data_IF_275678528155
#
_entry.id   IF_275678528155
#
_cell.length_a   1.000
_cell.length_b   1.000
_cell.length_c   1.000
_cell.angle_alpha   90.00
_cell.angle_beta   90.00
_cell.angle_gamma   90.00
#
_symmetry.space_group_name_H-M   'P 1'
#
loop_
_entity.id
_entity.type
_entity.pdbx_description
1 polymer ?
#
# COMPACT_ATOMS: atom_id res chain seq x y z
N UNK A 1 -8.19 4.91 -18.76
CA UNK A 1 -9.42 5.04 -17.67
C UNK A 1 -8.38 5.35 -16.33
N UNK A 2 -9.21 4.84 -15.21
CA UNK A 2 -8.24 4.70 -13.83
C UNK A 2 -7.43 4.07 -13.75
N UNK A 3 -7.64 2.36 -13.94
CA UNK A 3 -6.77 1.76 -13.37
C UNK A 3 -5.51 1.87 -14.62
N UNK A 4 -5.54 2.32 -15.73
CA UNK A 4 -4.37 2.33 -16.40
C UNK A 4 -3.77 3.41 -15.55
N UNK A 5 -4.25 4.66 -15.41
CA UNK A 5 -3.37 5.70 -15.06
C UNK A 5 -3.27 5.58 -13.53
N UNK A 6 -3.36 4.38 -12.74
CA UNK A 6 -3.12 3.65 -11.75
C UNK A 6 -1.64 3.24 -12.03
N UNK A 7 -2.23 2.37 -12.72
CA UNK A 7 -0.46 1.68 -13.36
C UNK A 7 0.70 2.47 -13.88
N UNK A 8 -0.04 3.23 -14.99
CA UNK A 8 0.94 4.45 -15.19
C UNK A 8 1.73 5.21 -14.24
N UNK A 9 1.04 5.52 -13.19
CA UNK A 9 1.89 6.98 -12.00
C UNK A 9 2.16 5.76 -11.14
N UNK A 10 2.32 4.85 -11.03
CA UNK A 10 2.72 3.50 -9.63
C UNK A 10 4.38 3.43 -10.76
N UNK A 11 4.04 2.66 -12.03
CA UNK A 11 5.28 2.60 -12.83
C UNK A 11 6.30 4.02 -12.98
N UNK A 12 6.11 5.17 -13.17
CA UNK A 12 6.65 6.31 -13.24
C UNK A 12 7.26 6.84 -12.02
N UNK A 13 6.92 6.30 -11.11
CA UNK A 13 7.36 6.53 -9.70
C UNK A 13 8.71 5.14 -9.11
N UNK A 14 8.69 4.72 -10.07
CA UNK A 14 9.74 3.62 -10.09
C UNK A 14 8.92 2.38 -9.31
N UNK A 15 7.81 2.39 -8.90
CA UNK A 15 6.81 1.25 -7.47
C UNK A 15 6.42 -0.13 -9.08
N UNK A 16 6.15 -1.03 -8.49
CA UNK A 16 5.55 -2.36 -8.80
C UNK A 16 4.27 -2.25 -8.78
N UNK A 17 3.77 -2.95 -9.95
CA UNK A 17 1.86 -3.27 -10.02
C UNK A 17 1.69 -4.16 -10.24
N UNK A 18 0.35 -4.91 -10.36
CA UNK A 18 -0.26 -5.75 -10.75
C UNK A 18 -1.43 -6.19 -11.31
N UNK A 19 -1.55 -6.20 -12.60
CA UNK A 19 -2.94 -6.02 -13.32
C UNK A 19 -3.28 -7.59 -13.45
N UNK A 20 -4.51 -7.58 -12.69
CA UNK A 20 -5.41 -8.92 -12.92
C UNK A 20 -6.34 -8.81 -14.29
N UNK A 21 -6.50 -9.35 -14.36
CA UNK A 21 -6.96 -9.90 -15.60
C UNK A 21 -8.54 -10.74 -16.31
N UNK A 22 -9.60 -10.57 -17.14
CA UNK A 22 -10.81 -11.33 -16.99
C UNK A 22 -10.50 -12.00 -17.98
N UNK A 23 -9.36 -12.48 -18.60
CA UNK A 23 -9.14 -13.34 -19.73
C UNK A 23 -7.71 -13.98 -19.75
N UNK A 24 -7.08 -14.85 -20.26
CA UNK A 24 -5.92 -15.39 -20.26
C UNK A 24 -4.67 -14.60 -20.78
N UNK A 25 -4.07 -14.59 -19.30
CA UNK A 25 -2.23 -13.81 -19.70
C UNK A 25 -1.97 -13.54 -20.86
N UNK A 26 -1.79 -14.28 -21.80
CA UNK A 26 -1.35 -14.38 -23.05
C UNK A 26 -2.48 -13.48 -23.94
N UNK A 27 -3.31 -12.78 -23.80
CA UNK A 27 -4.34 -12.43 -24.62
C UNK A 27 -3.98 -10.83 -23.78
N UNK A 28 -3.87 -9.96 -24.86
CA UNK A 28 -3.76 -8.45 -24.00
C UNK A 28 -5.50 -8.23 -24.12
N UNK A 29 -5.88 -7.35 -23.95
CA UNK A 29 -7.23 -6.34 -23.56
C UNK A 29 -7.04 -5.75 -22.26
N UNK A 30 -8.06 -4.27 -22.73
CA UNK A 30 -8.50 -3.91 -23.77
C UNK A 30 -7.13 -3.72 -25.09
N UNK A 31 -7.09 -3.63 -26.25
CA UNK A 31 -6.29 -3.52 -27.09
C UNK A 31 -5.29 -2.00 -27.02
N UNK A 32 -4.18 -2.08 -27.46
CA UNK A 32 -3.18 -1.13 -26.61
C UNK A 32 -3.05 -0.91 -25.78
N UNK A 33 -3.25 -2.04 -24.71
CA UNK A 33 -2.60 -1.86 -23.45
C UNK A 33 -0.87 -2.79 -23.35
N UNK A 34 -0.40 -3.19 -24.94
CA UNK A 34 0.31 -4.32 -25.19
C UNK A 34 2.00 -3.84 -24.27
N UNK A 35 2.10 -2.86 -24.54
CA UNK A 35 2.98 -1.64 -23.62
C UNK A 35 2.71 -1.33 -22.40
N UNK A 36 1.61 -1.54 -22.04
CA UNK A 36 1.71 -1.84 -20.69
C UNK A 36 2.03 -2.61 -19.99
N UNK A 37 1.37 -4.17 -20.37
CA UNK A 37 1.77 -4.65 -19.80
C UNK A 37 3.03 -5.51 -19.77
N UNK A 38 3.94 -4.75 -20.78
CA UNK A 38 5.25 -5.29 -21.26
C UNK A 38 6.11 -4.65 -19.64
N UNK A 39 5.43 -3.27 -19.45
CA UNK A 39 6.21 -2.23 -18.80
C UNK A 39 6.01 -2.34 -17.11
N UNK A 40 4.72 -3.39 -17.31
CA UNK A 40 4.52 -3.99 -15.67
C UNK A 40 5.55 -5.35 -15.80
N UNK A 41 5.80 -6.25 -16.38
CA UNK A 41 6.00 -6.97 -16.25
C UNK A 41 7.82 -6.97 -16.20
N UNK A 42 8.28 -5.97 -16.92
CA UNK A 42 9.77 -5.54 -16.68
C UNK A 42 10.21 -4.50 -15.52
N UNK A 43 9.36 -4.04 -15.16
CA UNK A 43 9.57 -3.52 -13.94
C UNK A 43 9.08 -4.18 -12.48
N UNK A 44 9.36 -5.76 -13.20
CA UNK A 44 9.37 -5.95 -11.47
C UNK A 44 7.75 -6.58 -10.66
N UNK A 45 6.57 -6.21 -11.51
CA UNK A 45 5.51 -6.34 -11.61
C UNK A 45 4.74 -7.52 -11.85
N UNK A 46 3.52 -8.11 -11.80
CA UNK A 46 3.03 -9.37 -12.90
C UNK A 46 1.71 -8.62 -13.41
N UNK A 47 1.33 -9.96 -14.41
CA UNK A 47 0.47 -9.92 -14.77
C UNK A 47 -0.37 -11.63 -13.87
N UNK A 48 -1.90 -11.40 -13.46
CA UNK A 48 -2.17 -12.38 -12.99
C UNK A 48 -3.42 -12.69 -13.35
N UNK A 49 -4.28 -14.12 -14.16
CA UNK A 49 -5.20 -14.18 -14.69
C UNK A 49 -5.81 -15.36 -13.61
N UNK A 50 -6.56 -15.79 -13.64
CA UNK A 50 -7.38 -16.96 -13.09
C UNK A 50 -7.59 -17.79 -13.90
N UNK A 51 -8.30 -17.56 -15.37
CA UNK A 51 -8.21 -18.03 -16.60
C UNK A 51 -6.63 -18.80 -17.83
N UNK A 52 -7.61 -19.99 -18.22
CA UNK A 52 -6.40 -20.72 -18.83
C UNK A 52 -6.18 -20.14 -20.01
N UNK A 53 -4.32 -20.42 -20.71
CA UNK A 53 -3.88 -19.32 -21.92
C UNK A 53 -5.20 -19.41 -22.34
N UNK A 54 -5.19 -18.84 -23.69
CA UNK A 54 -6.33 -18.76 -25.23
C UNK A 54 -7.56 -18.55 -24.60
N UNK A 55 -7.63 -17.55 -23.72
CA UNK A 55 -8.83 -18.06 -22.78
C UNK A 55 -9.79 -16.39 -23.09
N UNK A 56 -10.53 -16.21 -23.79
CA UNK A 56 -10.54 -14.66 -24.66
C UNK A 56 -11.63 -13.65 -23.59
N UNK A 57 -11.34 -12.54 -23.84
CA UNK A 57 -12.59 -11.09 -22.88
C UNK A 57 -13.64 -11.73 -22.90
N UNK A 58 -14.52 -11.45 -22.18
CA UNK A 58 -15.98 -11.90 -21.94
C UNK A 58 -16.46 -10.74 -21.22
N UNK A 59 -17.39 -9.85 -21.43
CA UNK A 59 -18.01 -9.00 -20.13
C UNK A 59 -18.35 -9.28 -19.21
N UNK A 60 -18.75 -10.47 -18.87
CA UNK A 60 -19.17 -11.08 -17.28
C UNK A 60 -17.73 -11.30 -16.31
N UNK A 61 -16.95 -11.44 -17.11
CA UNK A 61 -15.52 -11.97 -16.36
C UNK A 61 -14.92 -10.85 -16.03
N UNK A 62 -15.39 -9.51 -16.39
CA UNK A 62 -14.57 -8.40 -15.70
C UNK A 62 -14.76 -8.08 -14.10
N UNK A 63 -16.49 -8.19 -14.03
CA UNK A 63 -17.18 -8.33 -12.93
C UNK A 63 -16.29 -9.13 -11.94
N UNK A 64 -16.50 -10.80 -12.91
CA UNK A 64 -15.99 -11.82 -11.40
C UNK A 64 -14.56 -11.44 -11.14
N UNK A 65 -13.72 -10.91 -11.90
CA UNK A 65 -12.38 -10.88 -11.83
C UNK A 65 -12.02 -9.79 -10.44
N UNK A 66 -12.97 -8.61 -10.30
CA UNK A 66 -13.21 -7.79 -9.14
C UNK A 66 -12.73 -8.07 -8.02
N UNK A 67 -13.05 -9.39 -7.62
CA UNK A 67 -12.98 -9.93 -6.49
C UNK A 67 -11.57 -10.49 -6.07
N UNK A 68 -11.01 -10.25 -7.18
CA UNK A 68 -9.52 -10.76 -6.89
C UNK A 68 -8.87 -9.29 -6.60
N UNK A 69 -9.18 -8.61 -7.64
CA UNK A 69 -8.27 -7.14 -7.17
C UNK A 69 -9.34 -6.57 -5.28
N UNK A 70 -10.36 -6.92 -5.12
CA UNK A 70 -10.69 -6.45 -3.86
C UNK A 70 -10.14 -7.43 -3.02
N UNK A 71 -9.82 -8.43 -3.05
CA UNK A 71 -8.94 -9.56 -1.66
C UNK A 71 -7.63 -9.63 -1.89
N UNK A 72 -7.10 -8.67 -3.05
CA UNK A 72 -5.85 -8.60 -2.92
C UNK A 72 -4.97 -7.28 -2.10
N UNK A 73 -6.10 -6.04 -2.47
CA UNK A 73 -6.25 -4.44 -1.88
C UNK A 73 -6.14 -4.79 -0.43
N UNK A 74 -4.81 -4.32 -0.23
CA UNK A 74 -5.14 -4.07 1.79
C UNK A 74 -6.43 -2.66 1.33
N UNK A 75 -5.95 -1.93 0.89
CA UNK A 75 -6.58 -0.94 0.83
C UNK A 75 -7.27 -0.26 -0.52
N UNK A 76 -8.33 -0.12 -0.66
CA UNK A 76 -9.28 0.26 -1.92
C UNK A 76 -9.74 2.19 -2.17
N UNK A 77 -9.32 2.30 -3.06
CA UNK A 77 -9.02 3.70 -3.54
C UNK A 77 -10.25 3.38 -4.67
N UNK A 78 -11.20 4.12 -4.63
CA UNK A 78 -11.97 4.73 -5.69
C UNK A 78 -12.26 6.03 -6.21
N UNK A 79 -11.54 6.19 -6.97
CA UNK A 79 -11.21 8.07 -7.66
C UNK A 79 -12.32 8.59 -8.38
N UNK A 80 -12.83 8.14 -9.24
CA UNK A 80 -14.03 8.10 -10.43
C UNK A 80 -14.85 7.19 -10.63
N UNK A 81 -15.88 7.27 -9.73
CA UNK A 81 -16.76 5.86 -10.64
C UNK A 81 -18.46 6.12 -10.94
N UNK A 82 -18.76 6.35 -11.70
CA UNK A 82 -20.86 5.88 -11.78
C UNK A 82 -21.08 5.01 -10.86
N UNK A 83 -22.47 5.70 -10.29
CA UNK A 83 -23.37 4.44 -9.74
C UNK A 83 -23.10 3.07 -10.26
N UNK A 84 -23.40 2.50 -11.81
CA UNK A 84 -23.24 1.96 -12.50
C UNK A 84 -22.23 1.39 -13.01
N UNK A 85 -20.84 1.67 -12.43
CA UNK A 85 -19.35 1.25 -12.60
C UNK A 85 -19.07 -0.12 -12.46
N UNK A 86 -17.95 -0.91 -12.43
CA UNK A 86 -17.54 -2.05 -12.47
C UNK A 86 -16.57 -1.55 -11.06
N UNK A 87 -16.44 -0.26 -10.86
CA UNK A 87 -15.22 -0.38 -9.58
C UNK A 87 -16.44 0.27 -8.32
N UNK A 88 -18.00 0.26 -8.51
CA UNK A 88 -18.87 -0.04 -7.52
C UNK A 88 -18.85 -0.82 -7.07
N UNK A 89 -18.81 -2.00 -7.53
CA UNK A 89 -19.08 -3.69 -7.34
C UNK A 89 -17.80 -3.61 -6.96
N UNK A 90 -16.44 -3.67 -7.29
CA UNK A 90 -14.93 -3.63 -6.55
C UNK A 90 -15.05 -3.28 -4.98
N UNK A 91 -15.81 -1.89 -5.32
CA UNK A 91 -16.27 -1.54 -3.67
C UNK A 91 -16.77 -2.10 -2.97
N UNK A 92 -18.07 -2.48 -3.24
CA UNK A 92 -18.75 -3.37 -2.87
C UNK A 92 -18.23 -4.82 -2.18
N UNK A 93 -17.48 -5.47 -2.99
CA UNK A 93 -16.89 -6.55 -2.60
C UNK A 93 -15.80 -6.40 -1.94
N UNK A 94 -15.48 -5.78 -1.97
CA UNK A 94 -13.99 -5.09 -0.77
C UNK A 94 -14.48 -4.67 0.40
N UNK A 95 -16.13 -4.48 1.04
CA UNK A 95 -16.07 -3.86 1.93
C UNK A 95 -17.35 -5.43 2.25
N UNK A 96 -17.85 -6.33 2.01
CA UNK A 96 -18.49 -7.67 2.16
C UNK A 96 -17.15 -7.82 3.07
N UNK A 97 -15.58 -8.03 2.29
CA UNK A 97 -14.77 -9.03 2.69
C UNK A 97 -14.13 -8.05 4.17
N UNK A 98 -14.41 -7.19 4.23
CA UNK A 98 -13.92 -6.17 5.93
C UNK A 98 -12.77 -5.33 5.18
N UNK A 99 -12.66 -5.00 3.91
CA UNK A 99 -11.70 -4.03 3.16
C UNK A 99 -11.95 -3.09 3.74
N UNK A 100 -10.48 -1.82 3.55
CA UNK A 100 -10.90 -0.61 3.74
C UNK A 100 -11.17 0.21 2.60
N UNK A 101 -12.06 0.57 2.27
CA UNK A 101 -12.22 1.98 1.36
C UNK A 101 -12.31 2.65 1.43
N UNK A 102 -11.63 3.91 0.49
CA UNK A 102 -11.40 5.39 0.56
C UNK A 102 -12.38 5.47 -0.99
N UNK A 103 -13.25 7.14 -0.55
CA UNK A 103 -13.40 7.23 -2.01
C UNK A 103 -13.30 9.07 -1.93
N UNK A 104 -12.75 9.44 -3.48
CA UNK A 104 -12.30 10.60 -3.79
C UNK A 104 -13.75 11.61 -3.81
N UNK A 105 -13.71 12.72 -3.20
CA UNK A 105 -14.67 13.12 -3.53
C UNK A 105 -14.79 14.14 -4.74
N UNK A 106 -15.83 14.13 -5.21
CA UNK A 106 -16.03 14.96 -6.35
C UNK A 106 -17.31 15.83 -6.75
N UNK A 107 -17.51 16.73 -7.77
CA UNK A 107 -18.75 17.65 -7.59
C UNK A 107 -20.06 16.65 -7.99
N UNK A 108 -20.84 17.21 -7.34
CA UNK A 108 -22.69 16.26 -7.33
C UNK A 108 -23.23 16.77 -8.59
N UNK A 109 -22.80 17.47 -9.50
CA UNK A 109 -23.04 17.88 -10.85
C UNK A 109 -22.69 17.00 -11.78
N UNK A 110 -21.36 15.89 -11.45
CA UNK A 110 -20.19 15.33 -12.19
C UNK A 110 -20.96 13.54 -12.44
N UNK A 111 -21.44 13.29 -13.34
CA UNK A 111 -22.56 11.58 -13.19
C UNK A 111 -21.22 11.07 -12.85
N UNK A 112 -19.85 11.02 -13.08
CA UNK A 112 -18.78 10.23 -12.73
C UNK A 112 -18.57 10.01 -11.20
N UNK A 113 -18.56 11.12 -10.72
CA UNK A 113 -18.58 11.33 -9.24
C UNK A 113 -19.22 11.02 -8.60
N UNK A 114 -20.87 10.03 -9.19
CA UNK A 114 -22.22 9.99 -8.37
C UNK A 114 -21.87 8.69 -7.69
N UNK A 115 -20.90 7.52 -8.06
CA UNK A 115 -20.77 6.45 -7.13
C UNK A 115 -19.79 6.37 -6.35
N UNK A 116 -18.78 7.12 -6.23
CA UNK A 116 -17.99 7.83 -5.28
C UNK A 116 -18.36 8.63 -4.22
N UNK A 117 -19.28 9.57 -4.51
CA UNK A 117 -19.86 10.48 -3.35
C UNK A 117 -20.82 9.28 -2.75
N UNK A 118 -21.35 8.27 -3.52
CA UNK A 118 -22.49 7.47 -2.89
C UNK A 118 -21.52 6.81 -1.60
N UNK A 119 -20.07 6.17 -2.63
CA UNK A 119 -19.56 5.42 -0.96
C UNK A 119 -19.16 6.51 -0.09
N UNK A 120 -18.87 7.78 0.10
CA UNK A 120 -18.60 8.44 1.16
C UNK A 120 -19.89 8.66 1.76
N UNK A 121 -21.12 8.77 0.79
CA UNK A 121 -22.43 8.72 2.35
C UNK A 121 -22.47 7.30 2.66
N UNK A 122 -22.73 6.91 2.04
CA UNK A 122 -22.53 4.73 2.79
C UNK A 122 -21.38 4.87 4.11
N UNK A 123 -20.29 5.11 3.78
CA UNK A 123 -19.34 5.02 5.08
C UNK A 123 -18.35 5.20 4.44
N UNK A 124 -18.24 5.27 3.61
CA UNK A 124 -16.45 4.84 3.20
C UNK A 124 -15.43 5.89 3.35
N UNK A 125 -13.92 6.23 3.52
CA UNK A 125 -13.23 7.02 4.11
C UNK A 125 -13.04 8.49 3.05
N UNK A 126 -12.84 9.36 3.73
CA UNK A 126 -12.34 10.65 2.60
C UNK A 126 -11.31 10.73 2.14
N UNK A 127 -11.05 10.47 0.60
CA UNK A 127 -9.88 11.33 0.47
C UNK A 127 -9.28 12.23 -0.21
N UNK A 128 -9.48 13.15 1.07
CA UNK A 128 -9.30 14.59 0.70
C UNK A 128 -7.82 15.29 0.36
N UNK A 129 -6.67 14.07 0.55
CA UNK A 129 -5.41 14.64 0.64
C UNK A 129 -4.63 13.65 0.64
N UNK A 130 -3.53 13.16 -0.42
CA UNK A 130 -2.86 12.37 0.02
C UNK A 130 -1.43 11.71 0.65
N UNK A 131 -1.64 13.06 1.41
CA UNK A 131 -0.49 12.88 2.48
C UNK A 131 -1.04 12.27 3.78
N UNK A 132 -2.22 12.87 3.59
CA UNK A 132 -3.25 11.85 5.33
C UNK A 132 -3.49 10.60 4.87
N UNK A 133 -3.91 10.12 3.49
CA UNK A 133 -3.97 8.54 3.12
C UNK A 133 -2.88 7.76 3.61
N UNK A 134 -1.79 8.66 2.89
CA UNK A 134 -0.21 7.91 3.09
C UNK A 134 0.21 7.70 4.82
N UNK A 135 -0.20 8.86 5.43
CA UNK A 135 -0.62 8.47 7.25
C UNK A 135 -1.19 8.07 7.55
N UNK A 136 -2.45 8.05 7.47
CA UNK A 136 -3.43 6.98 8.08
C UNK A 136 -3.45 5.44 7.70
N UNK A 137 -3.41 5.40 6.00
CA UNK A 137 -3.90 4.17 5.53
C UNK A 137 -2.53 3.12 6.36
N UNK A 138 -1.59 3.42 6.01
CA UNK A 138 -0.30 2.65 6.10
C UNK A 138 0.30 2.94 7.73
N UNK A 139 -0.07 3.11 8.73
CA UNK A 139 0.55 3.27 9.81
C UNK A 139 1.25 4.46 10.34
N UNK A 140 2.03 5.14 9.50
CA UNK A 140 2.84 6.08 10.24
C UNK A 140 2.35 7.00 11.21
N UNK A 141 2.47 6.41 12.24
CA UNK A 141 2.18 6.94 13.85
C UNK A 141 2.85 8.06 13.73
N UNK A 142 3.31 9.07 12.66
CA UNK A 142 4.20 10.42 12.75
C UNK A 142 2.79 11.35 12.43
N UNK A 143 1.86 10.81 12.23
CA UNK A 143 1.16 12.08 11.96
C UNK A 143 0.54 12.56 13.19
N UNK A 144 0.59 12.41 14.36
CA UNK A 144 0.04 13.37 15.87
C UNK A 144 1.41 13.65 15.91
N UNK A 145 2.70 13.58 16.13
CA UNK A 145 3.95 14.48 16.01
C UNK A 145 4.27 15.01 14.66
N UNK A 146 3.49 16.44 14.04
CA UNK A 146 3.94 17.05 13.43
C UNK A 146 5.19 17.53 13.13
N UNK A 147 5.97 16.83 12.28
CA UNK A 147 7.39 17.25 11.96
C UNK A 147 6.62 18.78 11.66
N UNK A 148 7.40 19.49 13.24
CA UNK A 148 8.04 21.24 12.30
C UNK A 148 9.11 21.01 11.63
N UNK A 149 8.88 21.27 10.55
CA UNK A 149 9.99 21.45 9.25
C UNK A 149 11.41 22.44 9.48
N UNK A 150 11.15 22.49 10.84
CA UNK A 150 12.72 22.74 11.42
C UNK A 150 13.73 21.80 11.01
N UNK A 151 14.47 21.82 10.61
CA UNK A 151 15.64 21.13 10.59
C UNK A 151 16.49 21.08 12.22
N UNK A 152 15.74 20.71 13.02
CA UNK A 152 16.20 20.39 14.56
C UNK A 152 17.45 18.99 13.97
N UNK A 153 18.34 19.20 14.14
CA UNK A 153 19.34 18.38 14.47
C UNK A 153 18.78 16.97 15.19
N UNK A 154 18.84 16.04 14.33
CA UNK A 154 18.86 14.86 15.02
C UNK A 154 19.54 14.66 16.19
N UNK A 155 19.06 14.25 17.16
CA UNK A 155 19.58 14.27 18.41
C UNK A 155 20.72 13.14 18.55
N UNK A 156 21.87 13.58 18.92
CA UNK A 156 22.88 12.50 18.50
C UNK A 156 22.51 10.99 19.55
N UNK A 157 22.97 10.34 18.37
CA UNK A 157 22.87 8.52 19.12
C UNK A 157 23.24 8.43 20.37
N UNK A 158 22.52 8.17 21.40
CA UNK A 158 22.72 7.17 22.77
C UNK A 158 24.14 6.16 22.59
N UNK A 159 24.83 5.60 23.34
CA UNK A 159 25.97 4.55 23.02
C UNK A 159 24.98 3.30 23.21
N UNK A 160 23.69 3.29 23.79
CA UNK A 160 22.59 2.31 24.17
C UNK A 160 22.13 2.22 22.43
N UNK A 161 21.46 3.17 21.75
CA UNK A 161 21.14 2.65 20.43
C UNK A 161 22.05 2.59 19.38
N UNK A 162 22.95 3.21 19.41
CA UNK A 162 23.77 2.84 18.44
C UNK A 162 24.48 1.56 18.42
N UNK A 163 24.47 0.46 19.78
CA UNK A 163 24.94 -0.52 19.65
C UNK A 163 23.59 -1.39 19.55
N UNK A 164 22.53 -1.10 19.43
CA UNK A 164 21.11 -2.15 18.65
C UNK A 164 21.08 -1.65 17.40
N UNK A 165 21.61 -0.45 16.72
CA UNK A 165 21.87 -0.49 15.88
C UNK A 165 22.48 -0.94 15.42
N UNK A 166 23.91 -1.37 15.53
CA UNK A 166 25.11 -2.21 15.02
C UNK A 166 25.24 -3.65 14.87
N UNK A 167 24.17 -4.26 15.69
CA UNK A 167 23.80 -5.34 16.17
C UNK A 167 22.61 -5.46 14.78
N UNK A 168 21.21 -4.42 14.87
CA UNK A 168 21.05 -4.86 13.37
C UNK A 168 21.43 -4.76 12.36
N UNK A 169 22.12 -4.05 11.89
CA UNK A 169 22.97 -4.23 10.69
C UNK A 169 23.58 -4.76 10.30
N UNK A 170 24.72 -5.52 11.81
CA UNK A 170 25.65 -6.87 11.24
C UNK A 170 24.62 -8.19 11.31
N UNK A 171 24.31 -8.41 11.98
CA UNK A 171 23.15 -9.77 12.08
C UNK A 171 21.76 -9.86 11.47
N UNK A 172 21.15 -8.67 11.12
CA UNK A 172 20.10 -8.64 10.45
C UNK A 172 19.12 -8.76 11.24
N UNK A 173 17.60 -9.11 11.28
CA UNK A 173 16.58 -9.14 12.04
C UNK A 173 17.00 -9.60 13.41
N UNK A 174 16.14 -8.48 14.55
CA UNK A 174 16.41 -9.44 15.98
C UNK A 174 15.44 -9.40 16.73
N UNK A 175 14.76 -10.25 17.25
CA UNK A 175 13.98 -10.05 18.68
C UNK A 175 14.55 -9.49 19.55
N UNK A 176 13.60 -8.95 20.79
CA UNK A 176 14.61 -8.23 21.62
C UNK A 176 15.04 -8.54 22.30
N UNK A 177 14.89 -9.91 22.84
CA UNK A 177 15.47 -10.78 23.53
C UNK A 177 16.84 -11.34 22.98
N UNK A 178 17.32 -10.73 22.12
CA UNK A 178 18.67 -11.22 21.00
C UNK A 178 19.20 -10.19 21.33
N UNK A 179 18.55 -8.88 20.90
CA UNK A 179 18.75 -7.97 21.43
C UNK A 179 19.18 -7.43 22.87
N UNK A 180 19.05 -7.86 24.12
CA UNK A 180 18.83 -7.77 25.00
C UNK A 180 20.33 -8.57 25.48
N UNK A 181 20.44 -9.30 24.96
CA UNK A 181 21.92 -10.37 25.13
C UNK A 181 22.95 -9.42 24.21
N UNK A 182 22.73 -9.25 23.33
CA UNK A 182 23.61 -8.74 22.00
C UNK A 182 24.14 -7.83 22.37
N UNK A 183 23.16 -6.56 22.79
CA UNK A 183 23.08 -5.28 23.09
C UNK A 183 24.06 -5.54 24.45
N UNK A 184 23.82 -6.04 25.74
CA UNK A 184 24.33 -6.15 27.02
C UNK A 184 23.44 -5.25 27.47
N UNK A 185 21.94 -4.99 27.65
CA UNK A 185 20.85 -4.20 28.57
C UNK A 185 19.99 -4.76 28.53
N UNK A 186 19.12 -4.53 29.39
CA UNK A 186 17.67 -4.96 29.88
C UNK A 186 16.91 -4.70 28.80
N UNK A 187 16.23 -5.76 28.85
CA UNK A 187 14.76 -5.31 27.73
C UNK A 187 14.05 -4.46 27.90
N UNK A 188 14.00 -4.14 29.08
CA UNK A 188 13.20 -2.46 29.15
C UNK A 188 14.20 -1.54 28.28
N UNK A 189 15.30 -1.16 28.20
CA UNK A 189 16.46 -0.66 27.60
C UNK A 189 16.19 -0.80 25.83
N UNK A 190 16.00 -2.04 25.78
CA UNK A 190 15.86 -2.36 24.18
C UNK A 190 14.77 -1.80 23.92
N UNK A 191 13.15 -2.06 24.60
CA UNK A 191 12.30 -1.35 23.86
C UNK A 191 12.36 0.17 23.94
N UNK A 192 12.89 0.82 24.96
CA UNK A 192 13.25 2.32 24.95
C UNK A 192 13.87 2.90 23.80
N UNK A 193 15.46 2.19 23.27
CA UNK A 193 16.03 2.82 22.45
C UNK A 193 15.15 2.13 21.16
N UNK A 194 14.44 0.74 20.72
CA UNK A 194 13.81 0.59 19.58
C UNK A 194 12.54 1.32 19.70
N UNK A 195 11.70 1.81 20.51
CA UNK A 195 11.07 2.79 20.28
C UNK A 195 11.41 4.29 19.51
N UNK A 196 12.64 4.88 20.53
CA UNK A 196 13.23 6.26 19.82
C UNK A 196 13.85 6.02 18.00
N UNK A 197 14.59 5.07 18.21
CA UNK A 197 15.09 4.35 17.10
C UNK A 197 13.99 4.44 15.35
N UNK A 198 12.77 3.83 16.18
CA UNK A 198 11.80 3.43 15.13
C UNK A 198 11.26 4.68 15.22
N UNK A 199 10.59 5.74 16.33
CA UNK A 199 11.10 7.26 15.97
C UNK A 199 11.26 8.38 15.32
N UNK A 200 12.55 7.96 15.24
CA UNK A 200 13.92 8.58 14.38
C UNK A 200 14.09 7.81 12.34
N UNK A 201 13.31 6.52 12.31
CA UNK A 201 13.03 6.24 10.78
C UNK A 201 14.47 5.41 10.89
N UNK A 202 14.80 4.76 11.85
CA UNK A 202 16.29 3.92 11.83
C UNK A 202 15.89 2.71 12.18
N UNK A 203 15.41 2.39 12.60
CA UNK A 203 14.55 0.98 12.67
C UNK A 203 12.80 0.20 12.18
N UNK A 204 12.68 -0.81 11.87
CA UNK A 204 11.39 -0.96 11.71
C UNK A 204 10.64 -2.17 12.22
N UNK A 205 9.78 -2.88 12.75
CA UNK A 205 9.61 -4.02 12.89
C UNK A 205 9.24 -5.03 11.40
N UNK A 206 10.50 -5.84 11.79
CA UNK A 206 10.18 -6.56 10.12
C UNK A 206 9.44 -7.98 10.16
N UNK A 207 8.89 -8.13 11.94
CA UNK A 207 7.64 -9.64 12.06
C UNK A 207 7.78 -9.46 13.31
N UNK A 208 6.47 -10.46 13.86
CA UNK A 208 5.99 -10.67 14.93
C UNK A 208 7.42 -10.78 15.97
N UNK A 209 7.66 -9.70 17.15
CA UNK A 209 8.10 -9.57 18.00
C UNK A 209 10.00 -9.49 17.36
N UNK A 210 10.16 -9.03 15.97
CA UNK A 210 11.83 -8.89 15.64
C UNK A 210 11.55 -7.53 14.76
N UNK A 211 12.56 -7.46 15.07
CA UNK A 211 13.34 -5.64 13.96
C UNK A 211 14.30 -5.77 12.98
N UNK A 212 14.58 -4.67 12.28
CA UNK A 212 15.69 -4.48 11.13
C UNK A 212 15.52 -3.15 11.19
N UNK A 213 17.00 -3.08 10.77
CA UNK A 213 17.31 -1.55 10.67
C UNK A 213 17.00 -1.14 9.10
N UNK A 214 16.83 -0.07 8.94
CA UNK A 214 16.07 0.25 7.69
C UNK A 214 17.59 0.26 6.57
N UNK A 215 17.35 -0.15 6.19
CA UNK A 215 18.39 -0.19 4.43
C UNK A 215 19.06 1.78 4.61
N UNK A 216 20.34 1.45 4.69
CA UNK A 216 21.24 3.22 4.30
C UNK A 216 21.31 3.16 3.30
#
# INVERSE_FOLDING_TARGET
GIDRAAHEGCLSSGGNTIAVLGNGVDITYPGGHERLFERIVSGGGALVSEYPLGTPPRPWRFPERNRIIAALAEKLVVVEAPIKSGAMVTARLALEIGREVWAVPGRISEENCSGSNRLLYDGALALVSVSDFVSLAFGRQLGLFRQNDSRESVPALTEKEQRILAVLKKSGERTVDNLAVEGTMSPADVFSCLATLAAAGRVFPSGPGRWSAVPG
#
